data_IF_367131100545
#
_entry.id   IF_367131100545
#
_cell.length_a   1.000
_cell.length_b   1.000
_cell.length_c   1.000
_cell.angle_alpha   90.00
_cell.angle_beta   90.00
_cell.angle_gamma   90.00
#
_symmetry.space_group_name_H-M   'P 1'
#
loop_
_entity.id
_entity.type
_entity.pdbx_description
1 polymer ?
#
# COMPACT_ATOMS: atom_id res chain seq x y z
N UNK A 1 23.61 -1.43 -13.00
CA UNK A 1 24.41 -0.36 -12.70
C UNK A 1 23.67 0.91 -12.77
N UNK A 2 23.62 1.56 -11.34
CA UNK A 2 22.39 2.93 -10.98
C UNK A 2 23.52 3.94 -11.79
N UNK A 3 23.99 4.40 -13.03
CA UNK A 3 24.43 5.11 -13.54
C UNK A 3 24.07 6.42 -12.75
N UNK A 4 24.93 7.39 -12.27
CA UNK A 4 24.94 8.33 -11.47
C UNK A 4 24.97 9.22 -12.77
N UNK A 5 23.44 8.93 -13.35
CA UNK A 5 22.97 9.80 -14.71
C UNK A 5 22.63 11.05 -13.93
N UNK A 6 23.14 12.18 -13.70
CA UNK A 6 22.33 13.32 -13.01
C UNK A 6 21.32 14.09 -13.25
N UNK A 7 20.02 12.84 -14.16
CA UNK A 7 18.80 13.28 -14.06
C UNK A 7 17.96 13.91 -12.63
N UNK A 8 17.39 15.06 -13.24
CA UNK A 8 16.23 15.78 -12.29
C UNK A 8 15.83 14.47 -11.87
N UNK A 9 15.22 13.57 -12.07
CA UNK A 9 14.07 12.51 -12.17
C UNK A 9 14.67 11.82 -11.01
N UNK A 10 16.26 11.31 -10.89
CA UNK A 10 16.67 10.77 -9.67
C UNK A 10 16.96 11.72 -8.70
N UNK A 11 16.80 12.70 -8.37
CA UNK A 11 17.18 13.82 -7.53
C UNK A 11 15.83 14.08 -6.79
N UNK A 12 14.93 14.34 -7.87
CA UNK A 12 13.73 14.26 -7.42
C UNK A 12 13.35 12.86 -6.55
N UNK A 13 13.05 11.99 -6.82
CA UNK A 13 12.28 10.66 -6.12
C UNK A 13 13.48 10.80 -5.10
N UNK A 14 14.91 10.58 -5.11
CA UNK A 14 15.66 10.95 -4.08
C UNK A 14 15.35 11.92 -2.94
N UNK A 15 14.73 12.97 -3.21
CA UNK A 15 14.43 13.85 -2.23
C UNK A 15 12.91 13.78 -1.66
N UNK A 16 12.13 13.02 -2.60
CA UNK A 16 10.86 12.89 -2.12
C UNK A 16 10.90 11.52 -0.94
N UNK A 17 11.86 10.71 -1.24
CA UNK A 17 12.58 9.50 -0.38
C UNK A 17 12.65 10.01 1.13
N UNK A 18 13.71 11.52 0.81
CA UNK A 18 13.77 11.85 2.10
C UNK A 18 13.02 12.35 2.75
N UNK A 19 12.27 13.06 2.43
CA UNK A 19 11.01 13.13 2.73
C UNK A 19 9.91 12.42 3.00
N UNK A 20 9.80 11.22 2.99
CA UNK A 20 8.90 10.18 3.70
C UNK A 20 9.86 9.63 4.68
N UNK A 21 11.21 10.37 5.14
CA UNK A 21 11.65 9.35 6.22
C UNK A 21 13.37 8.48 5.69
N UNK A 22 13.09 8.45 4.37
CA UNK A 22 14.22 7.31 3.84
C UNK A 22 15.38 8.07 4.10
N UNK A 23 16.67 7.45 3.71
CA UNK A 23 17.61 7.84 3.37
C UNK A 23 18.40 7.39 2.21
N UNK A 24 18.37 8.27 1.35
CA UNK A 24 19.04 8.28 -0.35
C UNK A 24 20.29 7.52 -0.07
N UNK A 25 20.75 7.89 0.87
CA UNK A 25 22.75 7.18 0.59
C UNK A 25 22.78 5.61 0.02
N UNK A 26 20.88 5.34 1.20
CA UNK A 26 20.89 3.26 1.45
C UNK A 26 20.18 3.31 0.04
N UNK A 27 19.56 4.36 -1.20
CA UNK A 27 18.73 3.36 -1.79
C UNK A 27 20.25 3.17 -3.17
N UNK A 28 21.46 3.59 -3.39
CA UNK A 28 22.40 4.02 -4.53
C UNK A 28 23.46 2.71 -3.63
N UNK A 29 23.13 1.67 -2.41
CA UNK A 29 24.36 1.03 -2.20
C UNK A 29 24.25 0.31 -2.83
N UNK A 30 25.46 -0.77 -3.37
CA UNK A 30 25.37 -2.07 -4.30
C UNK A 30 25.16 -3.19 -3.63
N UNK A 31 24.76 -3.00 -2.52
CA UNK A 31 24.22 -4.52 -1.72
C UNK A 31 22.63 -4.68 -1.34
N UNK A 32 22.04 -3.94 -2.37
CA UNK A 32 20.46 -4.26 -2.06
C UNK A 32 19.68 -4.07 -3.08
N UNK A 33 18.91 -4.87 -3.42
CA UNK A 33 17.80 -4.61 -4.42
C UNK A 33 17.30 -3.33 -4.55
N UNK A 34 17.23 -2.76 -6.21
CA UNK A 34 16.04 -1.76 -6.02
C UNK A 34 16.11 -1.57 -7.97
N UNK A 35 14.73 -0.36 -7.64
CA UNK A 35 14.48 -0.23 -9.61
C UNK A 35 13.78 0.96 -9.33
N UNK A 36 13.93 1.82 -10.18
CA UNK A 36 13.82 3.40 -10.03
C UNK A 36 13.10 3.33 -11.52
N UNK A 37 11.80 3.89 -11.63
CA UNK A 37 10.74 4.01 -12.88
C UNK A 37 10.72 5.44 -12.91
N UNK A 38 10.97 6.06 -13.73
CA UNK A 38 10.22 7.47 -14.42
C UNK A 38 9.41 7.25 -15.48
N UNK A 39 7.92 7.79 -15.49
CA UNK A 39 6.85 7.06 -16.35
C UNK A 39 6.99 5.80 -16.98
N UNK A 40 7.59 5.89 -17.83
CA UNK A 40 7.78 4.81 -19.34
C UNK A 40 9.60 4.45 -19.06
N UNK A 41 10.47 4.54 -18.13
CA UNK A 41 12.09 4.43 -17.90
C UNK A 41 12.51 3.89 -17.15
N UNK A 42 13.17 2.76 -17.51
CA UNK A 42 13.84 2.36 -16.24
C UNK A 42 15.15 3.58 -15.98
N UNK A 43 15.54 3.80 -14.85
CA UNK A 43 16.60 5.28 -14.46
C UNK A 43 17.42 3.70 -14.07
N UNK A 44 17.50 3.01 -13.23
CA UNK A 44 18.22 2.33 -12.47
C UNK A 44 17.73 1.17 -12.04
N UNK A 45 19.05 -0.21 -11.87
CA UNK A 45 18.81 -0.92 -11.49
C UNK A 45 19.74 -1.54 -10.98
N UNK A 46 19.66 -2.28 -9.62
CA UNK A 46 20.31 -3.18 -8.63
C UNK A 46 19.98 -4.80 -8.00
N UNK A 47 20.96 -5.43 -8.17
CA UNK A 47 19.75 -6.92 -7.96
C UNK A 47 21.27 -7.61 -7.13
N UNK A 48 21.28 -8.49 -6.15
CA UNK A 48 22.02 -9.43 -5.38
C UNK A 48 21.94 -11.07 -5.68
N UNK A 49 22.38 -11.56 -5.56
CA UNK A 49 22.65 -12.74 -5.69
C UNK A 49 21.24 -13.29 -4.74
N UNK A 50 20.67 -14.62 -5.87
CA UNK A 50 18.95 -15.03 -5.52
C UNK A 50 18.28 -14.74 -5.97
N UNK A 51 18.48 -13.07 -6.98
CA UNK A 51 17.44 -12.66 -6.77
C UNK A 51 17.83 -11.91 -8.65
N UNK A 52 16.24 -12.31 -9.17
CA UNK A 52 16.52 -11.86 -10.45
C UNK A 52 15.74 -11.09 -10.93
N UNK A 53 15.81 -9.56 -11.66
CA UNK A 53 14.97 -8.30 -11.95
C UNK A 53 15.34 -7.89 -13.58
N UNK A 54 14.05 -8.46 -14.00
CA UNK A 54 13.85 -8.39 -15.89
C UNK A 54 12.69 -7.02 -15.97
N UNK A 55 13.13 -6.30 -17.06
CA UNK A 55 12.04 -5.34 -17.16
C UNK A 55 11.27 -5.52 -18.49
N UNK A 56 10.52 -5.40 -19.06
CA UNK A 56 9.89 -4.94 -20.63
C UNK A 56 8.96 -3.43 -20.55
N UNK A 57 9.12 -2.74 -21.58
CA UNK A 57 9.12 -1.57 -21.81
C UNK A 57 8.15 -1.35 -23.04
N UNK A 58 7.19 -1.38 -22.99
CA UNK A 58 6.37 -0.75 -24.47
C UNK A 58 5.75 -0.28 -24.96
N UNK A 59 5.49 1.42 -25.07
CA UNK A 59 4.76 2.26 -25.42
C UNK A 59 5.12 3.00 -23.59
N UNK A 60 3.65 3.18 -22.87
CA UNK A 60 3.42 3.60 -22.30
C UNK A 60 3.57 2.59 -20.55
N UNK A 61 3.50 1.20 -20.92
CA UNK A 61 3.61 0.38 -20.02
C UNK A 61 5.43 0.04 -20.03
N UNK A 62 5.10 -0.44 -18.71
CA UNK A 62 6.30 -1.21 -18.18
C UNK A 62 5.87 -2.51 -17.54
N UNK A 63 6.43 -3.42 -18.00
CA UNK A 63 6.33 -4.94 -17.03
C UNK A 63 7.85 -5.20 -16.66
N UNK A 64 7.64 -5.64 -14.80
CA UNK A 64 8.65 -5.91 -14.16
C UNK A 64 8.55 -7.32 -13.24
N UNK A 65 9.61 -8.03 -13.58
CA UNK A 65 9.34 -9.41 -13.09
C UNK A 65 10.52 -9.54 -12.25
N UNK A 66 10.09 -9.85 -10.72
CA UNK A 66 11.38 -10.17 -9.88
C UNK A 66 11.18 -11.28 -9.28
N UNK A 67 12.03 -12.07 -9.43
CA UNK A 67 12.38 -13.57 -8.66
C UNK A 67 13.17 -13.92 -8.42
N UNK A 68 12.73 -14.41 -6.90
CA UNK A 68 13.46 -14.53 -5.64
C UNK A 68 13.90 -16.77 -5.81
N UNK A 69 15.22 -16.72 -5.53
CA UNK A 69 15.16 -18.24 -5.35
C UNK A 69 14.85 -18.52 -4.40
N UNK A 70 14.80 -20.09 -4.25
CA UNK A 70 14.34 -20.92 -2.79
C UNK A 70 15.39 -20.21 -1.87
N UNK A 71 15.11 -20.00 -0.62
CA UNK A 71 16.09 -20.11 1.02
C UNK A 71 16.64 -18.08 0.77
N UNK A 72 16.44 -17.68 -0.19
CA UNK A 72 16.70 -16.23 -0.45
C UNK A 72 16.11 -15.79 0.78
N UNK A 73 16.90 -14.60 1.65
CA UNK A 73 16.30 -14.05 2.72
C UNK A 73 17.58 -12.59 3.14
N UNK A 74 17.07 -11.52 2.61
CA UNK A 74 17.74 -10.66 2.50
C UNK A 74 16.66 -9.54 3.89
N UNK A 75 18.08 -9.32 4.74
CA UNK A 75 17.94 -8.48 5.73
C UNK A 75 17.55 -6.72 5.49
N UNK A 76 17.98 -6.60 4.29
CA UNK A 76 17.44 -4.95 3.52
C UNK A 76 16.76 -4.96 2.90
N UNK A 77 15.78 -3.92 2.58
CA UNK A 77 15.00 -3.60 2.00
C UNK A 77 15.16 -3.49 0.40
N UNK A 78 13.85 -3.99 -0.01
CA UNK A 78 14.28 -3.61 -1.61
C UNK A 78 13.53 -2.82 -1.92
N UNK A 79 14.04 -1.88 -2.74
CA UNK A 79 12.97 -0.54 -3.12
C UNK A 79 12.59 -0.65 -4.58
N UNK A 80 11.44 -0.37 -4.68
CA UNK A 80 10.99 -0.25 -6.11
C UNK A 80 10.44 1.51 -5.61
N UNK A 81 11.46 2.57 -6.27
CA UNK A 81 10.61 3.77 -6.74
C UNK A 81 10.30 3.82 -8.07
N UNK A 82 8.92 4.50 -7.82
CA UNK A 82 7.89 5.01 -9.21
C UNK A 82 8.15 6.13 -9.21
N UNK A 83 7.70 7.00 -10.13
CA UNK A 83 7.92 8.59 -10.04
C UNK A 83 6.87 8.68 -11.95
N UNK A 84 6.36 10.01 -11.64
CA UNK A 84 6.49 10.37 -12.94
C UNK A 84 6.33 12.04 -12.79
N UNK A 85 7.52 12.49 -13.44
CA UNK A 85 7.92 13.83 -13.31
C UNK A 85 7.19 15.19 -14.38
N UNK A 86 6.56 14.32 -15.35
CA UNK A 86 5.34 14.95 -16.47
C UNK A 86 4.28 15.77 -15.81
N UNK A 87 3.80 16.59 -16.58
CA UNK A 87 2.34 17.29 -15.74
C UNK A 87 0.87 16.57 -16.22
N UNK A 88 1.21 15.90 -17.41
CA UNK A 88 0.26 15.03 -17.77
C UNK A 88 0.95 13.51 -18.60
N UNK A 89 0.02 12.66 -18.51
CA UNK A 89 -0.14 11.72 -18.99
C UNK A 89 -0.22 10.32 -18.27
N UNK A 90 -0.10 9.36 -18.77
CA UNK A 90 -0.33 8.08 -18.47
C UNK A 90 0.96 7.08 -18.00
N UNK A 91 0.69 6.36 -16.97
CA UNK A 91 1.67 5.71 -16.43
C UNK A 91 1.29 4.36 -16.37
N UNK A 92 1.28 3.18 -16.76
CA UNK A 92 0.86 1.38 -16.47
C UNK A 92 1.80 0.92 -16.27
N UNK A 93 1.80 0.05 -14.90
CA UNK A 93 2.97 -0.76 -14.38
C UNK A 93 2.27 -2.01 -13.95
N UNK A 94 3.27 -3.30 -14.69
CA UNK A 94 3.19 -4.61 -14.29
C UNK A 94 3.76 -4.95 -13.58
N UNK A 95 3.26 -5.33 -12.19
CA UNK A 95 4.77 -6.60 -11.01
C UNK A 95 4.37 -7.76 -11.34
N UNK A 96 5.22 -8.85 -11.55
CA UNK A 96 5.56 -10.23 -11.25
C UNK A 96 6.60 -10.57 -10.37
N UNK A 97 5.96 -10.68 -9.31
CA UNK A 97 6.71 -11.12 -8.43
C UNK A 97 6.63 -12.69 -8.04
N UNK A 98 7.43 -13.38 -7.89
CA UNK A 98 7.32 -14.72 -8.51
C UNK A 98 8.74 -15.47 -6.92
N UNK A 99 8.28 -15.34 -5.91
CA UNK A 99 8.94 -15.81 -4.66
C UNK A 99 9.07 -17.34 -4.41
N UNK A 100 10.29 -17.74 -4.42
CA UNK A 100 10.34 -18.89 -4.05
C UNK A 100 10.27 -19.74 -2.25
N UNK A 101 10.60 -20.79 -2.32
CA UNK A 101 9.81 -21.17 -0.97
C UNK A 101 11.38 -20.97 0.37
N UNK A 102 11.21 -20.47 1.47
CA UNK A 102 12.07 -20.67 2.30
C UNK A 102 12.62 -18.82 2.56
N UNK A 103 11.84 -17.93 1.82
CA UNK A 103 12.53 -16.56 1.09
C UNK A 103 11.96 -15.97 2.71
N UNK A 104 12.69 -14.73 2.70
CA UNK A 104 12.71 -13.77 3.71
C UNK A 104 12.44 -12.24 3.15
N UNK A 105 11.59 -11.51 2.64
CA UNK A 105 11.76 -10.29 1.85
C UNK A 105 11.04 -9.07 2.51
N UNK A 106 11.63 -8.02 2.44
CA UNK A 106 10.98 -6.80 2.84
C UNK A 106 10.79 -5.88 1.85
N UNK A 107 10.01 -5.32 1.03
CA UNK A 107 9.73 -4.73 -0.07
C UNK A 107 9.24 -3.28 0.13
N UNK A 108 9.70 -2.31 0.01
CA UNK A 108 9.47 -0.84 0.16
C UNK A 108 9.24 0.09 -1.28
N UNK A 109 7.68 0.12 -1.57
CA UNK A 109 7.41 0.91 -2.68
C UNK A 109 7.42 2.28 -2.55
N UNK A 110 7.87 3.34 -3.37
CA UNK A 110 7.52 4.57 -2.96
C UNK A 110 7.26 5.78 -4.39
N UNK A 111 5.71 5.69 -4.42
CA UNK A 111 5.29 6.31 -5.74
C UNK A 111 5.56 8.03 -5.45
N UNK A 112 5.92 8.97 -6.61
CA UNK A 112 6.00 10.58 -6.54
C UNK A 112 5.28 11.05 -7.68
N UNK A 113 4.56 11.82 -7.66
CA UNK A 113 3.56 12.69 -8.77
C UNK A 113 3.72 13.99 -8.18
N UNK A 114 4.40 14.37 -8.22
CA UNK A 114 4.81 15.93 -7.65
C UNK A 114 4.11 17.24 -8.68
N UNK A 115 4.41 16.65 -9.95
CA UNK A 115 4.33 17.88 -10.71
C UNK A 115 2.77 17.79 -11.74
N UNK A 116 2.05 16.53 -10.93
CA UNK A 116 0.59 16.19 -11.63
C UNK A 116 -0.35 17.25 -11.89
N UNK A 117 -0.92 17.48 -12.79
CA UNK A 117 -1.71 18.29 -13.36
C UNK A 117 -3.09 17.50 -14.15
N UNK A 118 -2.72 16.01 -14.71
CA UNK A 118 -3.92 15.26 -15.00
C UNK A 118 -2.73 14.11 -15.54
N UNK A 119 -2.61 12.66 -14.52
CA UNK A 119 -1.52 11.74 -14.69
C UNK A 119 -2.79 10.55 -14.26
N UNK A 120 -2.89 10.27 -15.08
CA UNK A 120 -2.95 8.69 -14.90
C UNK A 120 -2.38 7.87 -14.48
N UNK A 121 -2.07 7.00 -13.13
CA UNK A 121 -1.04 5.70 -12.60
C UNK A 121 -1.80 4.37 -12.64
N UNK A 122 -2.16 3.62 -13.24
CA UNK A 122 -2.26 2.37 -13.38
C UNK A 122 -1.54 1.62 -13.11
N UNK A 123 -1.48 0.71 -11.93
CA UNK A 123 -0.48 -0.52 -11.45
C UNK A 123 -0.87 -1.84 -11.00
N UNK A 124 -1.01 -2.96 -11.83
CA UNK A 124 -1.18 -4.24 -11.25
C UNK A 124 -0.14 -4.96 -10.90
N UNK A 125 0.19 -5.35 -9.34
CA UNK A 125 0.90 -6.47 -8.95
C UNK A 125 0.31 -8.19 -8.38
N UNK A 126 1.19 -9.04 -9.42
CA UNK A 126 0.77 -10.07 -8.88
C UNK A 126 1.70 -11.01 -8.49
N UNK A 127 1.28 -11.04 -7.08
CA UNK A 127 2.69 -11.80 -6.34
C UNK A 127 2.54 -13.79 -5.69
N UNK A 128 3.14 -13.91 -6.22
CA UNK A 128 3.05 -15.43 -6.02
C UNK A 128 4.27 -15.93 -4.94
N UNK A 129 3.81 -16.68 -3.81
CA UNK A 129 5.08 -16.39 -2.40
C UNK A 129 4.94 -17.93 -2.47
N UNK A 130 6.24 -18.22 -2.15
CA UNK A 130 6.10 -20.04 -1.89
C UNK A 130 6.13 -20.55 -0.29
N UNK A 131 5.94 -21.54 0.04
CA UNK A 131 6.04 -22.22 1.33
C UNK A 131 7.21 -21.90 1.97
N UNK A 132 6.38 -21.45 3.31
CA UNK A 132 7.60 -20.91 5.11
C UNK A 132 8.11 -19.79 4.32
N UNK A 133 7.53 -19.34 3.89
CA UNK A 133 8.19 -17.43 3.68
C UNK A 133 7.59 -16.44 4.03
N UNK A 134 8.46 -15.29 4.55
CA UNK A 134 8.08 -14.16 4.74
C UNK A 134 8.26 -12.74 3.97
N UNK A 135 7.02 -12.11 3.35
CA UNK A 135 7.33 -10.92 2.55
C UNK A 135 6.49 -10.24 3.49
N UNK A 136 7.00 -8.82 3.38
CA UNK A 136 6.57 -7.28 3.62
C UNK A 136 6.71 -6.67 2.33
N UNK A 137 5.90 -6.08 2.21
CA UNK A 137 5.31 -5.19 1.48
C UNK A 137 4.72 -3.34 1.61
N UNK A 138 5.53 -2.17 1.99
CA UNK A 138 4.91 -1.19 2.30
C UNK A 138 5.01 -0.02 1.08
N UNK A 139 3.53 0.34 0.67
CA UNK A 139 3.56 0.92 -0.39
C UNK A 139 3.32 2.19 -0.15
N UNK A 140 4.16 3.56 0.10
CA UNK A 140 4.03 4.57 0.30
C UNK A 140 3.98 5.39 -1.32
N UNK A 141 3.09 6.41 -0.81
CA UNK A 141 2.68 7.62 -2.07
C UNK A 141 2.46 8.86 -1.18
N UNK A 142 2.95 9.99 -2.56
CA UNK A 142 3.23 11.36 -2.25
C UNK A 142 2.84 11.82 -3.65
N UNK A 143 1.63 12.53 -3.90
CA UNK A 143 1.55 13.16 -4.85
C UNK A 143 2.17 15.06 -4.72
N UNK A 144 0.98 15.30 -5.46
CA UNK A 144 0.86 16.91 -5.00
C UNK A 144 -0.26 17.50 -4.07
N UNK A 145 -0.35 18.76 -4.14
CA UNK A 145 -1.94 19.56 -3.02
C UNK A 145 -2.59 20.15 -3.77
N UNK A 146 -2.35 19.55 -5.25
CA UNK A 146 -3.47 20.00 -6.58
C UNK A 146 -4.72 18.67 -6.48
N UNK A 147 -4.14 17.36 -6.03
CA UNK A 147 -5.31 16.86 -5.89
C UNK A 147 -5.82 15.96 -7.65
N UNK A 148 -4.30 16.35 -8.40
CA UNK A 148 -4.74 15.72 -9.98
C UNK A 148 -4.32 14.32 -10.39
N UNK A 149 -4.02 13.39 -9.19
CA UNK A 149 -3.84 12.54 -9.64
C UNK A 149 -5.01 11.26 -9.69
N UNK A 150 -5.21 10.24 -10.33
CA UNK A 150 -5.81 9.16 -10.71
C UNK A 150 -4.91 7.99 -10.27
N UNK A 151 -5.04 7.26 -9.49
CA UNK A 151 -4.54 6.04 -9.09
C UNK A 151 -5.56 4.87 -8.97
N UNK A 152 -5.45 4.05 -9.97
CA UNK A 152 -5.78 2.82 -10.37
C UNK A 152 -4.79 1.53 -9.67
N UNK A 153 -4.57 0.62 -8.76
CA UNK A 153 -3.56 0.16 -8.23
C UNK A 153 -4.29 -1.33 -7.65
N UNK A 154 -3.92 -2.47 -7.88
CA UNK A 154 -4.38 -3.61 -7.99
C UNK A 154 -3.39 -5.07 -7.52
N UNK A 155 -3.28 -5.38 -5.96
CA UNK A 155 -2.80 -6.05 -5.46
C UNK A 155 -3.21 -7.55 -5.93
N UNK A 156 -2.70 -8.84 -6.22
CA UNK A 156 -3.11 -10.36 -5.82
C UNK A 156 -1.70 -11.04 -5.66
N UNK A 157 -1.94 -11.13 -4.43
CA UNK A 157 -1.41 -12.85 -3.46
C UNK A 157 -1.89 -13.80 -3.81
N UNK A 158 -1.13 -14.41 -4.40
CA UNK A 158 -1.56 -16.14 -3.50
C UNK A 158 -0.26 -16.25 -2.47
N UNK A 159 -0.66 -16.66 -1.73
CA UNK A 159 0.47 -17.02 -0.10
C UNK A 159 0.63 -18.62 -0.05
N UNK A 160 1.82 -18.97 0.05
CA UNK A 160 1.47 -20.21 -0.17
C UNK A 160 2.08 -20.97 1.60
N UNK A 161 1.73 -22.35 1.70
CA UNK A 161 1.63 -22.89 2.98
C UNK A 161 2.73 -22.41 4.13
N UNK A 162 2.13 -21.93 5.21
CA UNK A 162 2.78 -21.65 6.02
C UNK A 162 3.47 -20.34 6.08
N UNK A 163 3.13 -19.48 5.17
CA UNK A 163 3.78 -18.14 4.57
C UNK A 163 3.13 -16.98 5.25
N UNK A 164 3.91 -16.04 5.80
CA UNK A 164 3.08 -15.17 6.26
C UNK A 164 3.62 -13.52 4.85
N UNK A 165 2.26 -13.16 4.60
CA UNK A 165 2.47 -11.71 3.77
C UNK A 165 1.94 -10.78 4.61
N UNK A 166 2.49 -9.09 4.81
CA UNK A 166 2.12 -8.35 5.69
C UNK A 166 2.44 -7.13 4.52
N UNK A 167 1.03 -6.77 4.07
CA UNK A 167 0.94 -5.62 2.80
C UNK A 167 0.66 -4.31 3.67
N UNK A 168 1.01 -3.13 3.07
CA UNK A 168 0.67 -1.84 3.76
C UNK A 168 0.78 -0.86 2.43
N UNK A 169 -0.52 -0.18 2.57
CA UNK A 169 -0.49 1.31 1.59
C UNK A 169 -0.98 2.55 2.78
N UNK A 170 0.19 3.25 2.28
CA UNK A 170 -0.37 4.25 2.73
C UNK A 170 -0.35 6.11 2.02
N UNK A 171 -1.02 7.00 1.60
CA UNK A 171 -1.35 7.97 1.32
C UNK A 171 -1.86 9.16 2.45
N UNK A 172 -1.21 9.24 3.08
CA UNK A 172 -1.58 10.16 4.36
C UNK A 172 -1.01 11.64 4.15
N UNK A 173 0.20 11.92 3.68
CA UNK A 173 0.62 13.21 3.63
C UNK A 173 0.16 14.17 3.06
N UNK A 174 0.21 14.07 1.58
CA UNK A 174 -0.50 14.52 0.39
C UNK A 174 -2.05 14.52 -0.05
N UNK A 175 -2.25 15.31 -0.76
CA UNK A 175 -3.90 14.98 -1.48
C UNK A 175 -3.96 13.61 -2.14
N UNK A 176 -5.24 13.10 -2.38
CA UNK A 176 -5.42 11.84 -3.31
C UNK A 176 -5.23 12.13 -4.44
N UNK A 177 -6.73 13.21 -5.34
CA UNK A 177 -6.94 13.46 -6.27
C UNK A 177 -8.13 12.05 -6.06
N UNK A 178 -8.00 11.42 -7.57
CA UNK A 178 -9.17 9.86 -7.68
C UNK A 178 -8.17 8.66 -7.33
N UNK A 179 -8.69 7.70 -6.06
CA UNK A 179 -7.50 6.59 -5.90
C UNK A 179 -8.61 5.46 -6.20
N UNK A 180 -8.29 4.40 -6.60
CA UNK A 180 -8.53 2.92 -6.32
C UNK A 180 -7.69 1.92 -6.01
N UNK A 181 -7.92 1.50 -4.89
CA UNK A 181 -7.02 0.27 -4.60
C UNK A 181 -7.09 -0.80 -4.18
N UNK A 182 -6.87 -1.87 -4.79
CA UNK A 182 -7.62 -3.25 -4.55
C UNK A 182 -6.65 -4.15 -3.80
N UNK A 183 -6.75 -4.98 -2.82
CA UNK A 183 -5.74 -5.94 -2.37
C UNK A 183 -6.51 -7.14 -2.56
N UNK A 184 -6.37 -8.28 -3.29
CA UNK A 184 -6.91 -9.56 -3.38
C UNK A 184 -6.11 -10.13 -2.79
N UNK A 185 -5.69 -11.16 -1.53
CA UNK A 185 -5.36 -12.25 -1.08
C UNK A 185 -5.91 -13.56 -1.30
N UNK A 186 -5.07 -14.13 -1.59
CA UNK A 186 -5.71 -16.43 -1.19
C UNK A 186 -4.33 -16.48 -0.16
N UNK A 187 -4.80 -17.28 0.91
CA UNK A 187 -4.26 -18.06 1.74
C UNK A 187 -4.41 -19.33 1.74
N UNK A 188 -3.12 -20.18 1.47
CA UNK A 188 -3.29 -21.53 1.34
C UNK A 188 -3.20 -21.96 3.11
N UNK A 189 -2.82 -23.64 3.40
CA UNK A 189 -3.01 -24.19 4.58
C UNK A 189 -1.84 -23.31 5.75
N UNK A 190 -2.04 -22.81 6.90
CA UNK A 190 -1.46 -22.30 7.77
C UNK A 190 -0.93 -20.70 7.29
N UNK A 191 -1.29 -19.72 5.71
CA UNK A 191 -0.61 -19.10 5.89
C UNK A 191 -1.58 -18.25 6.21
N UNK A 192 -0.55 -16.75 6.42
CA UNK A 192 -0.98 -15.66 7.11
C UNK A 192 -1.16 -14.50 6.44
N UNK A 193 -2.03 -13.46 6.72
CA UNK A 193 -2.49 -12.19 6.12
C UNK A 193 -2.18 -10.95 6.93
N UNK A 194 -1.79 -9.79 6.86
CA UNK A 194 -1.94 -8.93 7.26
C UNK A 194 -1.84 -7.68 6.46
N UNK A 195 -3.27 -7.03 6.32
CA UNK A 195 -3.33 -5.25 5.15
C UNK A 195 -4.02 -4.89 6.29
N UNK A 196 -3.27 -3.26 6.19
CA UNK A 196 -3.28 -2.61 6.65
C UNK A 196 -3.04 -0.95 5.61
N UNK A 197 -4.26 0.17 5.72
CA UNK A 197 -4.48 0.75 4.68
C UNK A 197 -4.30 2.00 5.64
N UNK A 198 -4.01 3.44 5.09
CA UNK A 198 -3.77 4.14 5.85
C UNK A 198 -3.86 5.24 5.10
N UNK A 199 -5.02 6.09 5.14
CA UNK A 199 -5.31 7.28 4.38
C UNK A 199 -6.40 8.60 4.68
N UNK A 200 -5.54 9.76 4.18
CA UNK A 200 -6.32 11.41 4.56
C UNK A 200 -6.51 11.76 3.26
N UNK A 201 -8.08 11.85 3.05
CA UNK A 201 -8.63 12.31 2.06
C UNK A 201 -8.83 13.95 2.31
N UNK A 202 -8.94 14.84 1.57
CA UNK A 202 -9.07 16.57 1.89
C UNK A 202 -9.75 16.80 0.65
N UNK A 203 -10.39 18.08 0.63
CA UNK A 203 -11.12 18.67 -0.57
C UNK A 203 -11.82 17.92 -1.12
N UNK A 204 -11.50 18.03 -2.40
CA UNK A 204 -12.95 17.12 -3.16
C UNK A 204 -12.10 16.22 -3.47
N UNK A 205 -11.24 14.90 -2.64
CA UNK A 205 -10.45 14.36 -3.29
C UNK A 205 -11.55 12.70 -2.97
N UNK A 206 -11.44 11.73 -3.67
CA UNK A 206 -12.32 10.50 -4.23
C UNK A 206 -11.57 9.57 -3.81
N UNK A 207 -11.93 8.39 -3.27
CA UNK A 207 -10.98 6.79 -2.77
C UNK A 207 -12.28 5.71 -2.56
N UNK A 208 -11.59 4.86 -3.34
CA UNK A 208 -12.34 3.65 -3.20
C UNK A 208 -11.09 2.58 -2.67
N UNK A 209 -11.26 1.99 -1.26
CA UNK A 209 -10.46 0.65 -1.03
C UNK A 209 -11.55 -0.14 -1.22
N UNK A 210 -10.59 -1.83 -1.78
CA UNK A 210 -11.61 -3.01 -1.84
C UNK A 210 -10.13 -3.94 -0.89
N UNK A 211 -10.60 -4.34 0.08
CA UNK A 211 -9.61 -5.39 0.83
C UNK A 211 -10.23 -6.62 0.72
N UNK A 212 -9.83 -7.81 0.34
CA UNK A 212 -10.02 -8.97 0.00
C UNK A 212 -9.08 -10.04 0.66
N UNK A 213 -9.63 -10.54 1.82
CA UNK A 213 -8.71 -11.91 2.31
C UNK A 213 -10.03 -13.48 2.21
N UNK A 214 -9.30 -14.14 1.10
CA UNK A 214 -9.46 -15.56 0.64
C UNK A 214 -8.55 -16.24 1.70
N UNK A 215 -9.51 -17.32 2.73
CA UNK A 215 -9.06 -18.07 3.70
C UNK A 215 -9.33 -19.15 3.07
N UNK A 216 -8.72 -19.82 2.49
CA UNK A 216 -9.30 -20.94 1.25
C UNK A 216 -8.01 -22.33 1.74
N UNK A 217 -7.19 -22.36 2.85
CA UNK A 217 -6.41 -23.10 3.19
C UNK A 217 -6.76 -23.55 4.80
N UNK A 218 -6.67 -24.89 5.07
CA UNK A 218 -6.50 -25.14 6.60
C UNK A 218 -5.81 -24.55 8.02
N UNK A 219 -6.45 -23.91 8.55
CA UNK A 219 -5.90 -22.57 9.81
C UNK A 219 -5.43 -21.37 8.91
N UNK A 220 -5.67 -20.88 7.85
CA UNK A 220 -5.27 -20.01 7.38
C UNK A 220 -5.75 -18.64 8.03
N UNK A 221 -5.02 -17.70 8.31
CA UNK A 221 -5.65 -16.70 9.40
C UNK A 221 -5.02 -15.52 8.52
N UNK A 222 -6.29 -14.30 9.06
CA UNK A 222 -6.08 -12.66 8.17
C UNK A 222 -6.38 -11.58 8.70
N UNK A 223 -5.84 -10.34 9.14
CA UNK A 223 -6.14 -9.30 9.68
C UNK A 223 -6.48 -8.58 8.30
N UNK A 224 -7.50 -7.87 8.08
CA UNK A 224 -7.25 -6.60 7.32
C UNK A 224 -7.88 -5.06 8.52
N UNK A 225 -6.83 -4.07 8.22
CA UNK A 225 -7.08 -2.92 9.22
C UNK A 225 -7.16 -1.60 8.09
N UNK A 226 -8.51 -0.81 8.29
CA UNK A 226 -8.34 0.42 7.59
C UNK A 226 -8.44 1.54 7.79
N UNK A 227 -7.63 2.35 7.98
CA UNK A 227 -7.70 3.88 8.80
C UNK A 227 -7.78 5.01 7.75
N UNK A 228 -9.34 5.40 7.62
CA UNK A 228 -9.64 6.50 6.48
C UNK A 228 -9.80 7.81 7.18
N UNK A 229 -9.31 8.87 6.98
CA UNK A 229 -9.88 10.50 7.82
C UNK A 229 -10.22 10.76 6.18
N UNK A 230 -11.13 11.41 6.00
CA UNK A 230 -12.20 12.13 5.08
C UNK A 230 -12.27 13.36 5.87
N UNK A 231 -11.57 14.59 5.24
CA UNK A 231 -11.96 15.83 5.35
C UNK A 231 -13.05 16.39 4.27
N UNK A 232 -13.46 17.87 4.42
CA UNK A 232 -13.92 18.99 3.32
C UNK A 232 -15.00 18.22 2.70
N UNK A 233 -14.93 18.40 1.73
CA UNK A 233 -15.76 17.58 0.73
C UNK A 233 -16.03 16.46 0.13
N UNK A 234 -14.87 15.64 0.86
CA UNK A 234 -14.48 14.50 0.27
C UNK A 234 -15.27 13.56 0.36
N UNK A 235 -15.11 12.11 -0.44
CA UNK A 235 -15.56 10.90 -0.53
C UNK A 235 -14.98 10.25 -0.54
N UNK A 236 -15.30 8.82 0.00
CA UNK A 236 -14.69 7.51 0.65
C UNK A 236 -15.57 6.19 0.70
N UNK A 237 -14.78 5.04 -0.08
CA UNK A 237 -15.76 3.73 -0.24
C UNK A 237 -15.00 2.91 -0.06
N UNK A 238 -14.77 2.18 1.64
CA UNK A 238 -14.16 1.13 1.86
C UNK A 238 -14.84 0.08 1.62
N UNK A 239 -14.40 -1.19 0.83
CA UNK A 239 -15.18 -2.58 0.86
C UNK A 239 -14.30 -3.65 1.46
N UNK A 240 -14.51 -3.75 2.42
CA UNK A 240 -13.14 -5.57 3.39
C UNK A 240 -14.55 -6.38 2.87
N UNK A 241 -13.54 -7.51 2.55
CA UNK A 241 -14.08 -8.51 2.56
C UNK A 241 -13.55 -9.68 2.99
N UNK A 242 -14.09 -10.85 3.56
CA UNK A 242 -13.50 -12.01 4.04
C UNK A 242 -14.29 -13.05 3.48
N UNK A 243 -13.54 -14.09 2.97
CA UNK A 243 -13.95 -15.35 2.73
C UNK A 243 -13.46 -16.85 3.65
N UNK A 244 -14.06 -16.92 4.82
CA UNK A 244 -13.94 -18.08 5.29
C UNK A 244 -14.41 -19.79 4.60
N UNK A 245 -13.23 -20.40 3.70
CA UNK A 245 -13.90 -21.53 3.63
C UNK A 245 -12.98 -22.59 4.17
N UNK A 246 -11.57 -22.67 4.38
CA UNK A 246 -10.58 -23.55 5.10
C UNK A 246 -10.90 -23.87 6.22
N UNK A 247 -11.20 -25.25 6.79
CA UNK A 247 -10.78 -25.97 8.42
C UNK A 247 -10.12 -24.98 9.31
N UNK A 248 -10.87 -24.49 10.52
CA UNK A 248 -10.37 -23.64 11.12
C UNK A 248 -9.42 -22.23 10.67
N UNK A 249 -10.13 -21.89 10.00
CA UNK A 249 -9.41 -20.63 9.47
C UNK A 249 -10.17 -19.60 10.11
N UNK A 250 -9.47 -18.45 10.36
CA UNK A 250 -9.81 -16.99 11.35
C UNK A 250 -9.79 -15.60 10.60
N UNK A 251 -10.62 -15.34 10.01
CA UNK A 251 -10.35 -13.39 9.39
C UNK A 251 -10.73 -12.49 10.64
N UNK A 252 -10.36 -11.14 10.57
CA UNK A 252 -10.67 -10.09 11.57
C UNK A 252 -10.85 -8.65 10.59
N UNK A 253 -11.47 -8.17 10.53
CA UNK A 253 -11.93 -6.65 9.59
C UNK A 253 -11.82 -5.79 10.64
N UNK A 254 -10.81 -5.11 11.04
CA UNK A 254 -10.89 -3.46 11.56
C UNK A 254 -10.86 -2.53 11.01
N UNK A 255 -12.34 -1.40 10.99
CA UNK A 255 -12.40 -0.57 10.27
C UNK A 255 -12.65 1.16 11.05
N UNK A 256 -11.49 2.03 11.01
CA UNK A 256 -11.99 2.92 11.57
C UNK A 256 -11.39 4.38 10.40
N UNK A 257 -13.21 4.85 10.43
CA UNK A 257 -13.38 5.71 9.71
C UNK A 257 -13.83 7.15 10.74
N UNK A 258 -12.58 8.50 10.36
CA UNK A 258 -13.22 9.82 10.83
C UNK A 258 -13.66 10.42 9.79
N UNK A 259 -15.04 11.20 9.87
CA UNK A 259 -15.34 12.63 9.16
C UNK A 259 -14.57 13.72 9.93
N UNK A 260 -14.80 14.69 8.85
CA UNK A 260 -14.28 15.98 9.38
C UNK A 260 -14.81 16.94 8.16
N UNK A 261 -15.89 17.23 8.37
CA UNK A 261 -16.52 18.33 7.33
C UNK A 261 -17.82 18.19 7.43
N UNK A 262 -18.44 19.12 6.59
CA UNK A 262 -19.98 19.40 6.18
C UNK A 262 -20.52 18.98 5.31
N UNK A 263 -20.01 17.86 4.03
CA UNK A 263 -20.23 17.89 3.03
C UNK A 263 -19.44 16.49 2.36
N UNK A 264 -18.30 15.76 3.60
CA UNK A 264 -17.85 14.53 3.49
C UNK A 264 -18.67 13.60 3.59
N UNK A 265 -18.80 12.53 2.27
CA UNK A 265 -19.28 11.31 2.49
C UNK A 265 -18.79 10.18 2.57
N UNK A 266 -18.81 8.93 3.66
CA UNK A 266 -17.90 7.62 3.87
C UNK A 266 -18.67 6.94 3.90
N UNK A 267 -18.54 5.99 3.39
CA UNK A 267 -19.33 4.62 3.15
C UNK A 267 -18.36 3.38 3.77
N UNK A 268 -18.58 2.79 4.09
CA UNK A 268 -18.14 1.38 4.66
C UNK A 268 -19.02 -0.07 4.27
N UNK A 269 -18.45 -0.96 3.87
CA UNK A 269 -19.15 -2.23 3.34
C UNK A 269 -18.77 -3.73 3.61
N UNK A 270 -18.77 -3.86 5.05
CA UNK A 270 -18.38 -5.45 5.16
C UNK A 270 -18.91 -6.69 4.75
N UNK A 271 -17.95 -7.59 3.90
CA UNK A 271 -18.62 -8.88 3.70
C UNK A 271 -18.12 -9.68 4.20
N UNK A 272 -18.84 -10.31 5.23
CA UNK A 272 -18.31 -11.99 5.32
C UNK A 272 -18.83 -12.74 5.29
N UNK A 273 -18.40 -13.67 4.53
CA UNK A 273 -19.04 -15.26 4.23
C UNK A 273 -17.91 -16.28 4.62
N UNK A 274 -18.68 -17.02 5.39
CA UNK A 274 -18.71 -18.77 5.60
C UNK A 274 -18.98 -19.52 5.15
N UNK A 275 -18.34 -20.38 4.62
CA UNK A 275 -18.78 -21.45 4.03
C UNK A 275 -18.70 -22.76 4.19
N UNK A 276 -17.64 -22.63 5.49
CA UNK A 276 -17.12 -23.81 6.60
C UNK A 276 -17.31 -23.95 7.56
N UNK A 277 -18.11 -24.46 8.36
CA UNK A 277 -18.53 -24.85 9.74
C UNK A 277 -17.47 -24.28 11.00
N UNK A 278 -15.86 -24.94 10.53
CA UNK A 278 -15.02 -24.52 10.65
C UNK A 278 -14.30 -23.33 11.41
N UNK A 279 -14.97 -22.35 10.26
CA UNK A 279 -14.09 -20.75 10.15
C UNK A 279 -14.81 -19.94 11.07
N UNK A 280 -14.25 -19.10 11.43
CA UNK A 280 -14.63 -17.88 12.15
C UNK A 280 -14.12 -16.45 11.21
N UNK A 281 -14.73 -15.58 10.89
CA UNK A 281 -14.86 -14.10 10.84
C UNK A 281 -15.38 -12.99 11.72
N UNK A 282 -14.53 -12.41 12.22
CA UNK A 282 -14.98 -11.30 12.65
C UNK A 282 -14.96 -9.51 12.48
N UNK A 283 -15.00 -8.52 12.73
CA UNK A 283 -15.43 -7.18 12.21
C UNK A 283 -15.62 -6.58 13.02
N UNK A 284 -15.14 -5.33 13.00
CA UNK A 284 -15.18 -4.07 14.24
C UNK A 284 -15.07 -2.95 13.18
N UNK A 285 -16.04 -2.16 13.63
CA UNK A 285 -16.13 -0.73 12.54
C UNK A 285 -16.38 0.69 13.61
N UNK A 286 -15.16 1.55 13.13
CA UNK A 286 -15.93 2.96 13.59
C UNK A 286 -16.60 3.96 12.24
N UNK A 287 -17.46 4.42 11.95
CA UNK A 287 -17.85 5.21 11.06
C UNK A 287 -17.97 6.43 11.96
N UNK A 288 -17.65 7.80 11.93
CA UNK A 288 -17.97 9.15 12.33
C UNK A 288 -16.73 10.27 12.47
N UNK A 289 -17.40 11.17 13.41
CA UNK A 289 -16.60 12.21 13.87
C UNK A 289 -15.45 12.15 14.92
N UNK A 290 -14.82 12.74 15.23
CA UNK A 290 -13.54 12.95 16.22
C UNK A 290 -14.58 12.51 17.75
N UNK A 291 -13.91 11.63 18.44
CA UNK A 291 -14.45 11.55 19.49
C UNK A 291 -14.59 12.90 20.81
N UNK A 292 -15.25 13.59 21.11
CA UNK A 292 -15.57 15.10 21.66
C UNK A 292 -14.50 14.63 22.96
N UNK A 293 -14.43 13.82 23.21
CA UNK A 293 -13.95 13.46 24.89
C UNK A 293 -12.38 13.61 24.87
N UNK A 294 -11.48 12.91 23.67
CA UNK A 294 -10.31 12.98 23.58
C UNK A 294 -9.99 14.65 23.11
N UNK A 295 -11.14 15.19 22.26
CA UNK A 295 -10.87 16.38 21.90
C UNK A 295 -10.82 17.87 23.11
N UNK A 296 -11.68 17.21 23.76
CA UNK A 296 -11.99 18.32 25.45
C UNK A 296 -10.89 18.18 25.96
N UNK A 297 -10.32 16.77 26.66
CA UNK A 297 -9.25 16.41 27.20
C UNK A 297 -7.84 17.43 26.37
N UNK A 298 -7.84 17.10 24.91
CA UNK A 298 -6.57 18.23 24.48
C UNK A 298 -6.69 19.28 24.69
N UNK A 299 -7.39 19.87 24.55
CA UNK A 299 -8.39 21.51 24.79
C UNK A 299 -8.14 22.22 26.54
N UNK A 300 -8.00 21.01 27.10
CA UNK A 300 -7.93 21.30 28.59
C UNK A 300 -6.45 21.17 28.84
N UNK A 301 -5.48 20.74 27.83
CA UNK A 301 -3.87 20.90 28.04
C UNK A 301 -3.46 21.94 27.19
N UNK A 302 -4.67 22.83 26.83
CA UNK A 302 -4.21 24.31 25.91
C UNK A 302 -3.85 24.10 24.20
N UNK A 303 -4.35 23.03 23.80
CA UNK A 303 -4.30 22.99 22.43
C UNK A 303 -5.63 23.64 21.83
N UNK A 304 -5.21 24.38 20.45
CA UNK A 304 -6.87 24.53 20.18
C UNK A 304 -7.76 23.50 19.51
N UNK A 305 -8.97 23.88 18.62
CA UNK A 305 -9.58 22.58 18.49
C UNK A 305 -9.16 22.04 17.36
N UNK A 306 -8.20 22.98 16.52
CA UNK A 306 -8.04 22.41 14.87
C UNK A 306 -6.50 21.51 15.25
N UNK A 307 -5.34 21.71 16.89
CA UNK A 307 -4.10 21.61 17.25
C UNK A 307 -4.70 20.15 17.84
N UNK A 308 -5.78 19.78 18.72
CA UNK A 308 -6.18 18.61 18.94
C UNK A 308 -6.76 17.58 18.15
N UNK A 309 -7.73 18.03 17.15
CA UNK A 309 -7.78 16.96 15.88
C UNK A 309 -6.71 16.34 15.18
N UNK A 310 -5.60 17.70 14.63
CA UNK A 310 -4.64 16.80 13.54
C UNK A 310 -3.60 16.45 14.66
N UNK A 311 -4.07 16.47 16.06
CA UNK A 311 -2.89 15.12 17.07
C UNK A 311 -3.32 13.89 17.38
N UNK A 312 -5.24 13.66 17.25
CA UNK A 312 -5.81 12.95 17.11
C UNK A 312 -5.61 11.96 15.91
N UNK A 313 -5.75 13.05 14.55
CA UNK A 313 -5.95 11.95 13.59
C UNK A 313 -4.88 11.56 13.46
N UNK A 314 -3.11 12.03 13.47
CA UNK A 314 -1.64 12.11 13.61
C UNK A 314 -1.76 10.89 14.37
N UNK A 315 -2.49 10.38 15.41
CA UNK A 315 -2.83 9.20 16.64
C UNK A 315 -3.11 8.05 15.68
N UNK A 316 -3.96 7.99 15.01
CA UNK A 316 -4.79 6.97 14.56
C UNK A 316 -3.57 6.58 12.88
N UNK A 317 -2.76 7.16 12.15
CA UNK A 317 -2.17 7.48 11.01
C UNK A 317 -0.80 7.29 11.49
N UNK A 318 -0.24 7.20 12.50
CA UNK A 318 0.98 6.95 12.98
C UNK A 318 1.43 5.34 12.86
#
# INVERSE_FOLDING_TARGET
MIEKNQSKEFEYISKAYEKSGGDVSKLLSKDIVSIIISGNKILGRNTVEGIDLKSEIKDNFVKVIFTAKDGVKLKKQIHLCVGYLEKFGEQHLEYEFNIGNDCSLNFLSHCTFPAAKDILHEMTANLKIGENSKVSFEDIHFHNEEGLVTLDTKYYANVGKNSVYDSRFKLVKTRIGNMKVLMDVNLEENAKTYLETKVKAKKDDRLEVNEIIRLTGTKSSGIAKSYVIAQDESYAKIVNEAYGDGDYSVGHIECTEIVDGNKVDVQTIPLLRVRNELSELTHEASVGRINPGQLETLMSKGLSEDEATELIIKGVLV
#
